data_IF_903703294745
#
_entry.id   IF_903703294745
#
_cell.length_a   1.000
_cell.length_b   1.000
_cell.length_c   1.000
_cell.angle_alpha   90.00
_cell.angle_beta   90.00
_cell.angle_gamma   90.00
#
_symmetry.space_group_name_H-M   'P 1'
#
loop_
_entity.id
_entity.type
_entity.pdbx_description
1 polymer ?
#
# COMPACT_ATOMS: atom_id res chain seq x y z
N UNK A 1 9.41 -11.09 -26.44
CA UNK A 1 8.27 -10.88 -24.85
C UNK A 1 8.02 -12.23 -24.76
N UNK A 2 7.05 -12.85 -25.10
CA UNK A 2 6.09 -13.88 -24.54
C UNK A 2 7.49 -15.05 -23.83
N UNK A 3 8.01 -14.99 -24.67
CA UNK A 3 9.29 -16.31 -24.32
C UNK A 3 10.24 -16.06 -22.87
N UNK A 4 10.10 -14.76 -22.74
CA UNK A 4 10.90 -14.10 -21.36
C UNK A 4 9.84 -14.29 -19.92
N UNK A 5 8.82 -14.46 -20.18
CA UNK A 5 7.67 -14.82 -19.18
C UNK A 5 6.70 -15.82 -18.92
N UNK A 6 6.62 -16.40 -19.68
CA UNK A 6 5.98 -18.13 -20.30
C UNK A 6 4.72 -17.36 -19.89
N UNK A 7 3.80 -18.07 -19.27
CA UNK A 7 2.27 -17.96 -18.73
C UNK A 7 1.76 -17.47 -17.65
N UNK A 8 1.62 -16.10 -17.44
CA UNK A 8 1.46 -15.22 -16.48
C UNK A 8 -0.28 -15.21 -16.24
N UNK A 9 -0.34 -15.22 -14.71
CA UNK A 9 -1.66 -15.31 -14.02
C UNK A 9 -1.45 -13.80 -13.26
N UNK A 10 -2.36 -12.98 -14.12
CA UNK A 10 -2.92 -11.44 -12.83
C UNK A 10 -3.90 -12.16 -12.08
N UNK A 11 -3.60 -12.21 -11.06
CA UNK A 11 -4.05 -12.36 -9.36
C UNK A 11 -5.51 -10.95 -9.26
N UNK A 12 -6.86 -11.21 -9.32
CA UNK A 12 -7.34 -9.85 -9.15
C UNK A 12 -9.14 -10.13 -8.29
N UNK A 13 -9.80 -9.36 -8.34
CA UNK A 13 -11.00 -9.47 -7.49
C UNK A 13 -10.35 -10.03 -6.40
N UNK A 14 -10.73 -11.30 -5.47
CA UNK A 14 -10.68 -11.42 -4.15
C UNK A 14 -11.82 -11.21 -3.72
N UNK A 15 -11.72 -11.56 -2.01
CA UNK A 15 -12.92 -11.17 -1.18
C UNK A 15 -12.72 -10.30 -0.10
N UNK A 16 -12.23 -9.61 -0.40
CA UNK A 16 -11.87 -7.87 -0.03
C UNK A 16 -12.79 -6.95 0.01
N UNK A 17 -12.59 -5.78 1.11
CA UNK A 17 -13.74 -5.12 0.71
C UNK A 17 -13.48 -3.95 -0.66
N UNK A 18 -12.40 -4.02 -1.15
CA UNK A 18 -11.93 -3.53 -2.42
C UNK A 18 -12.14 -4.67 -3.67
N UNK A 19 -12.72 -5.30 -3.50
CA UNK A 19 -12.75 -5.89 -4.50
C UNK A 19 -12.93 -5.52 -5.94
N UNK A 20 -13.68 -5.03 -5.97
CA UNK A 20 -14.03 -3.63 -7.40
C UNK A 20 -13.09 -3.06 -8.12
N UNK A 21 -11.99 -2.43 -7.33
CA UNK A 21 -11.03 -1.51 -7.48
C UNK A 21 -9.66 -2.68 -7.74
N UNK A 22 -9.71 -3.74 -7.45
CA UNK A 22 -8.97 -5.06 -7.44
C UNK A 22 -9.25 -5.16 -9.36
N UNK A 23 -10.80 -5.92 -9.57
CA UNK A 23 -11.63 -5.85 -10.82
C UNK A 23 -11.10 -5.15 -11.67
N UNK A 24 -10.85 -3.47 -11.83
CA UNK A 24 -10.39 -2.61 -12.70
C UNK A 24 -9.08 -2.48 -12.66
N UNK A 25 -8.24 -3.07 -11.70
CA UNK A 25 -6.60 -3.35 -11.49
C UNK A 25 -6.17 -3.98 -12.78
N UNK A 26 -6.47 -5.41 -12.33
CA UNK A 26 -6.27 -6.79 -12.83
C UNK A 26 -6.69 -6.52 -14.63
N UNK A 27 -7.99 -6.24 -14.72
CA UNK A 27 -7.94 -6.19 -16.02
C UNK A 27 -7.17 -4.65 -17.10
N UNK A 28 -7.17 -4.35 -16.15
CA UNK A 28 -5.95 -2.72 -16.88
C UNK A 28 -4.50 -3.58 -16.66
N UNK A 29 -3.73 -4.18 -16.10
CA UNK A 29 -2.69 -5.04 -15.80
C UNK A 29 -2.44 -5.97 -16.86
N UNK A 30 -3.80 -6.56 -17.42
CA UNK A 30 -4.10 -7.82 -18.06
C UNK A 30 -3.73 -7.13 -19.73
N UNK A 31 -4.62 -6.21 -20.14
CA UNK A 31 -4.63 -5.51 -21.18
C UNK A 31 -3.44 -4.93 -21.46
N UNK A 32 -2.74 -4.28 -20.66
CA UNK A 32 -0.95 -3.90 -20.41
C UNK A 32 -0.45 -4.86 -21.10
N UNK A 33 -0.25 -5.81 -20.42
CA UNK A 33 0.74 -6.90 -20.12
C UNK A 33 0.50 -7.72 -21.86
N UNK A 34 -1.22 -8.08 -22.40
CA UNK A 34 -1.14 -8.41 -23.41
C UNK A 34 -0.64 -7.83 -24.64
N UNK A 35 -0.68 -5.78 -24.32
CA UNK A 35 -0.19 -5.20 -25.13
C UNK A 35 0.86 -5.01 -25.53
N UNK A 36 1.89 -5.57 -24.66
CA UNK A 36 3.20 -5.76 -24.72
C UNK A 36 4.02 -7.05 -25.00
N UNK A 37 3.06 -8.11 -25.36
CA UNK A 37 3.37 -9.76 -26.07
C UNK A 37 3.66 -10.09 -24.93
N UNK A 38 2.98 -9.97 -23.42
CA UNK A 38 3.13 -11.26 -22.36
C UNK A 38 1.65 -12.00 -22.97
N UNK A 39 1.97 -13.35 -22.48
CA UNK A 39 0.71 -13.86 -21.99
C UNK A 39 -0.01 -14.12 -20.78
N UNK A 40 -1.08 -13.16 -20.82
CA UNK A 40 -1.20 -12.70 -19.12
C UNK A 40 -2.77 -13.18 -19.65
N UNK A 41 -3.42 -13.99 -18.40
CA UNK A 41 -4.58 -14.75 -17.92
C UNK A 41 -5.13 -14.08 -16.51
N UNK A 42 -6.01 -13.92 -16.75
CA UNK A 42 -7.05 -13.20 -15.54
C UNK A 42 -7.43 -14.13 -14.63
N UNK A 43 -6.78 -14.70 -13.35
CA UNK A 43 -7.39 -14.93 -12.19
C UNK A 43 -8.03 -14.69 -11.18
N UNK A 44 -9.51 -14.75 -10.73
CA UNK A 44 -10.02 -14.46 -9.69
C UNK A 44 -10.34 -14.94 -8.47
N UNK A 45 -9.26 -14.86 -7.33
CA UNK A 45 -9.24 -15.76 -6.05
C UNK A 45 -10.70 -15.23 -5.63
N UNK A 46 -11.66 -14.44 -5.21
CA UNK A 46 -12.52 -14.36 -4.63
C UNK A 46 -13.58 -15.45 -5.20
N UNK A 47 -13.23 -15.85 -6.98
CA UNK A 47 -14.11 -17.35 -7.54
C UNK A 47 -13.73 -18.48 -7.69
N UNK A 48 -12.09 -18.79 -7.72
CA UNK A 48 -11.59 -19.83 -7.87
C UNK A 48 -10.71 -19.97 -6.59
N UNK A 49 -9.75 -21.14 -6.36
CA UNK A 49 -9.57 -21.55 -5.34
C UNK A 49 -7.72 -21.77 -5.86
N UNK A 50 -7.28 -21.99 -4.89
CA UNK A 50 -5.68 -22.05 -4.54
C UNK A 50 -5.49 -23.34 -5.41
N UNK A 51 -5.79 -25.01 -5.16
CA UNK A 51 -6.01 -25.55 -5.91
C UNK A 51 -6.20 -25.74 -7.60
N UNK A 52 -6.88 -24.63 -7.86
CA UNK A 52 -7.43 -23.99 -9.43
C UNK A 52 -6.28 -23.31 -9.63
N UNK A 53 -5.46 -22.24 -9.16
CA UNK A 53 -4.42 -22.22 -9.14
C UNK A 53 -3.28 -22.20 -9.88
N UNK A 54 -3.01 -23.87 -9.19
CA UNK A 54 -1.88 -24.61 -8.92
C UNK A 54 -2.11 -25.58 -10.17
N UNK A 55 -3.17 -25.79 -10.48
CA UNK A 55 -3.25 -26.19 -11.82
C UNK A 55 -3.21 -25.59 -13.12
N UNK A 56 -3.40 -24.26 -13.19
CA UNK A 56 -3.39 -23.13 -13.98
C UNK A 56 -1.55 -23.26 -14.92
N UNK A 57 -0.69 -23.65 -14.45
CA UNK A 57 0.50 -23.78 -14.88
C UNK A 57 1.33 -22.55 -14.72
N UNK A 58 0.62 -21.80 -14.50
CA UNK A 58 1.65 -20.27 -14.32
C UNK A 58 3.24 -20.21 -13.94
N UNK A 59 3.60 -19.75 -15.12
CA UNK A 59 4.99 -19.41 -14.50
C UNK A 59 4.95 -18.66 -13.59
N UNK A 60 4.82 -17.94 -13.57
CA UNK A 60 4.39 -16.14 -12.66
C UNK A 60 3.27 -15.47 -12.89
N UNK A 61 3.19 -14.99 -11.85
CA UNK A 61 1.65 -14.18 -11.27
C UNK A 61 1.98 -12.52 -10.89
N UNK A 62 0.82 -12.15 -11.19
CA UNK A 62 0.79 -10.57 -11.10
C UNK A 62 0.07 -10.64 -10.27
N UNK A 63 0.60 -9.81 -8.82
CA UNK A 63 -0.50 -9.49 -7.71
C UNK A 63 -0.96 -8.48 -8.23
N UNK A 64 -2.60 -8.07 -8.69
CA UNK A 64 -3.18 -6.81 -8.77
C UNK A 64 -4.45 -6.98 -7.28
N UNK A 65 -4.15 -7.62 -6.41
CA UNK A 65 -5.39 -7.88 -5.47
C UNK A 65 -4.92 -6.55 -4.56
N UNK A 66 -5.87 -6.33 -3.88
CA UNK A 66 -5.92 -5.05 -3.00
C UNK A 66 -6.32 -5.81 -1.40
N UNK A 67 -6.16 -4.94 -0.28
CA UNK A 67 -6.47 -5.28 0.89
C UNK A 67 -6.31 -6.58 1.62
N UNK A 68 -7.37 -7.12 2.70
CA UNK A 68 -7.32 -8.76 3.08
C UNK A 68 -6.75 -9.45 1.83
N UNK A 69 -6.19 -10.45 2.49
CA UNK A 69 -6.08 -11.66 1.66
C UNK A 69 -5.13 -11.37 -0.19
N UNK A 70 -4.83 -9.51 -0.25
CA UNK A 70 -3.92 -9.51 -1.40
C UNK A 70 -2.74 -9.03 -1.02
N UNK A 71 -2.99 -8.03 -0.32
CA UNK A 71 -1.53 -7.39 0.06
C UNK A 71 -1.37 -7.50 1.76
N UNK A 72 -1.79 -8.62 2.71
CA UNK A 72 -1.72 -8.53 4.10
C UNK A 72 -0.79 -10.10 4.02
N UNK A 73 0.30 -10.51 3.16
CA UNK A 73 1.02 -11.78 3.51
C UNK A 73 0.12 -13.24 3.28
N UNK A 74 -0.80 -12.96 3.08
CA UNK A 74 -1.81 -14.50 3.11
C UNK A 74 -1.23 -15.09 1.04
N UNK A 75 -1.45 -14.24 0.94
CA UNK A 75 -2.02 -14.74 -0.91
C UNK A 75 -0.44 -15.03 -1.28
N UNK A 76 0.84 -14.22 -0.76
CA UNK A 76 2.28 -14.39 -0.92
C UNK A 76 2.58 -15.44 -0.45
N UNK A 77 2.10 -15.82 1.21
CA UNK A 77 2.52 -16.89 1.69
C UNK A 77 2.27 -18.56 0.99
N UNK A 78 0.99 -18.55 0.25
CA UNK A 78 0.04 -19.27 -0.53
C UNK A 78 1.07 -19.63 -2.01
N UNK A 79 1.37 -18.83 -2.45
CA UNK A 79 2.47 -18.71 -4.18
C UNK A 79 3.50 -19.26 -3.42
N UNK A 80 4.24 -18.63 -2.33
CA UNK A 80 5.76 -19.35 -1.48
C UNK A 80 5.86 -21.07 -2.13
N UNK A 81 4.37 -21.19 -0.82
CA UNK A 81 4.42 -22.47 -1.04
C UNK A 81 4.10 -23.73 -1.96
N UNK A 82 3.25 -22.91 -3.14
CA UNK A 82 3.28 -23.83 -4.36
C UNK A 82 3.98 -23.51 -5.21
N UNK A 83 5.27 -22.47 -5.04
CA UNK A 83 6.32 -22.44 -5.69
C UNK A 83 6.52 -21.46 -6.97
N UNK A 84 5.25 -20.41 -6.90
CA UNK A 84 5.11 -20.13 -8.25
C UNK A 84 5.64 -18.18 -7.74
N UNK A 85 6.39 -18.25 -8.63
CA UNK A 85 7.10 -16.95 -8.03
C UNK A 85 5.70 -15.55 -8.63
N UNK A 86 5.95 -14.26 -7.78
CA UNK A 86 5.20 -13.64 -8.16
C UNK A 86 5.23 -11.66 -8.11
N UNK A 87 4.60 -10.78 -8.54
CA UNK A 87 4.99 -9.53 -8.02
C UNK A 87 4.89 -8.72 -6.92
N UNK A 88 5.80 -7.57 -6.29
CA UNK A 88 5.68 -7.53 -4.88
C UNK A 88 6.74 -8.34 -3.86
N UNK A 89 5.77 -7.01 -2.47
CA UNK A 89 6.50 -7.88 -1.40
C UNK A 89 6.23 -9.35 -0.91
N UNK A 90 7.28 -9.98 -0.28
CA UNK A 90 6.71 -10.83 0.54
C UNK A 90 6.21 -10.92 1.32
N UNK A 91 5.77 -12.49 1.89
CA UNK A 91 4.53 -12.55 3.21
C UNK A 91 4.63 -11.83 4.60
N UNK A 92 5.92 -11.68 5.23
CA UNK A 92 6.93 -10.98 6.09
C UNK A 92 6.05 -9.02 5.68
N UNK A 93 7.17 -8.54 4.78
CA UNK A 93 6.73 -7.46 4.29
C UNK A 93 5.57 -6.91 4.17
N UNK A 94 4.91 -7.67 3.49
CA UNK A 94 3.34 -7.18 3.32
C UNK A 94 2.54 -7.40 4.53
N UNK A 95 2.78 -8.41 5.31
CA UNK A 95 2.14 -8.24 6.75
C UNK A 95 2.64 -7.47 7.49
N UNK A 96 3.39 -7.00 7.66
CA UNK A 96 3.82 -6.05 8.40
C UNK A 96 3.12 -4.38 8.15
N UNK A 97 3.86 -4.57 6.35
CA UNK A 97 2.86 -3.19 6.29
C UNK A 97 1.98 -2.98 6.15
N UNK A 98 0.64 -4.31 6.15
CA UNK A 98 -0.26 -3.97 6.52
C UNK A 98 -1.12 -3.70 8.08
N UNK A 99 -0.34 -3.98 9.05
CA UNK A 99 0.05 -3.52 10.40
C UNK A 99 0.38 -2.20 10.44
N UNK A 100 -0.38 -1.20 10.43
CA UNK A 100 -0.07 -0.05 10.85
C UNK A 100 0.18 0.54 12.28
N UNK A 101 0.32 -0.69 13.28
CA UNK A 101 1.14 -0.33 14.71
C UNK A 101 2.61 -1.15 14.20
N UNK A 102 2.41 -1.96 13.70
CA UNK A 102 3.57 -3.15 13.18
C UNK A 102 4.59 -1.86 12.85
N UNK A 103 4.07 -1.48 11.56
CA UNK A 103 4.88 -0.40 10.92
C UNK A 103 5.57 0.63 10.93
N UNK A 104 4.70 1.10 11.80
CA UNK A 104 5.00 2.66 12.66
C UNK A 104 6.59 2.18 13.64
N UNK A 105 6.10 0.89 14.38
CA UNK A 105 7.11 0.10 15.50
C UNK A 105 8.31 0.06 14.80
N UNK A 106 8.57 -0.48 13.38
CA UNK A 106 9.72 -0.45 12.78
C UNK A 106 10.46 0.66 12.26
N UNK A 107 9.43 1.81 11.56
CA UNK A 107 9.66 3.22 11.23
C UNK A 107 10.42 3.75 12.64
N UNK A 108 9.59 3.64 13.58
CA UNK A 108 10.09 4.66 14.82
C UNK A 108 11.55 3.95 15.08
N UNK A 109 11.98 2.72 15.10
CA UNK A 109 13.25 1.88 15.43
C UNK A 109 14.14 2.24 14.27
N UNK A 110 14.12 2.95 13.04
CA UNK A 110 14.86 3.29 12.07
C UNK A 110 14.72 4.89 11.88
N UNK A 111 14.44 5.32 13.23
CA UNK A 111 14.46 6.97 13.00
C UNK A 111 13.44 7.65 12.08
N UNK A 112 12.74 7.25 11.50
CA UNK A 112 11.67 7.51 10.40
C UNK A 112 10.58 8.39 11.38
N UNK A 113 10.53 9.54 10.53
CA UNK A 113 9.26 10.46 11.24
C UNK A 113 7.76 9.43 10.63
N UNK A 114 7.03 9.08 11.88
CA UNK A 114 5.81 9.12 11.93
C UNK A 114 5.09 9.80 13.24
N UNK A 115 3.99 10.64 12.96
CA UNK A 115 2.65 11.01 13.82
C UNK A 115 2.92 10.17 15.18
N UNK A 116 3.24 10.81 16.19
CA UNK A 116 2.76 9.53 17.41
C UNK A 116 1.68 9.10 17.65
N UNK A 117 1.59 7.67 18.07
CA UNK A 117 0.85 7.05 18.10
C UNK A 117 0.32 6.17 19.35
N UNK A 118 -0.45 5.55 20.13
CA UNK A 118 -0.85 4.17 21.12
C UNK A 118 -2.03 3.28 19.99
N UNK A 119 -1.53 2.01 21.18
CA UNK A 119 -3.29 1.09 20.87
C UNK A 119 -4.05 1.59 22.02
N UNK A 120 -5.37 1.36 21.95
CA UNK A 120 -6.12 1.58 22.92
C UNK A 120 -6.99 0.28 22.88
N UNK A 121 -7.67 0.32 23.70
CA UNK A 121 -8.53 -0.95 23.74
C UNK A 121 -10.01 -0.86 24.82
N UNK A 122 -10.39 -1.78 24.93
CA UNK A 122 -11.64 -2.33 26.10
C UNK A 122 -11.26 -1.62 27.17
N UNK A 123 -10.14 -2.00 27.61
CA UNK A 123 -9.66 -1.18 28.74
C UNK A 123 -8.92 -0.16 29.51
N UNK A 124 -8.58 0.43 27.98
CA UNK A 124 -7.86 1.93 27.92
C UNK A 124 -9.03 2.70 28.40
N UNK A 125 -8.49 3.87 29.83
CA UNK A 125 -8.65 4.83 30.32
C UNK A 125 -8.97 5.91 28.84
N UNK A 126 -9.72 5.90 28.02
CA UNK A 126 -9.86 6.69 26.79
C UNK A 126 -9.45 8.08 26.93
N UNK A 127 -10.23 8.77 28.13
CA UNK A 127 -10.13 10.55 28.48
C UNK A 127 -8.53 10.78 28.91
N UNK A 128 -7.88 9.76 28.75
CA UNK A 128 -6.24 9.95 29.35
C UNK A 128 -5.77 10.04 27.75
N UNK A 129 -5.58 9.66 27.19
CA UNK A 129 -5.08 9.74 25.22
C UNK A 129 -4.96 10.77 24.85
N UNK A 130 -6.12 12.12 24.54
CA UNK A 130 -5.62 13.63 24.51
C UNK A 130 -4.63 14.05 25.38
N UNK A 131 -4.28 13.80 26.58
CA UNK A 131 -3.56 14.21 27.13
C UNK A 131 -2.09 13.63 27.39
N UNK A 132 -1.96 12.41 26.40
CA UNK A 132 -1.23 12.14 25.90
C UNK A 132 -0.63 12.28 24.32
N UNK A 133 -1.48 12.37 24.16
CA UNK A 133 -1.47 12.46 21.96
C UNK A 133 -1.49 13.40 21.54
N UNK A 134 -2.36 14.96 22.59
CA UNK A 134 -2.84 16.12 22.12
C UNK A 134 -3.85 16.36 21.03
N UNK A 135 -5.06 17.11 21.18
CA UNK A 135 -5.73 16.83 19.97
C UNK A 135 -5.67 18.34 18.89
N UNK A 136 -6.08 17.95 17.67
CA UNK A 136 -6.58 16.74 17.40
C UNK A 136 -6.08 15.69 17.08
N UNK A 137 -6.45 14.45 17.20
CA UNK A 137 -6.28 12.67 17.08
C UNK A 137 -7.35 12.37 15.93
N UNK A 138 -6.63 11.10 15.36
CA UNK A 138 -7.41 10.19 14.53
C UNK A 138 -7.38 8.77 15.35
N UNK A 139 -8.59 8.94 15.91
CA UNK A 139 -8.84 6.75 15.80
C UNK A 139 -8.85 6.09 14.76
N UNK A 140 -8.36 5.26 14.43
CA UNK A 140 -8.68 4.10 13.17
C UNK A 140 -8.12 2.44 13.75
N UNK A 141 -9.14 1.68 12.68
CA UNK A 141 -8.51 0.21 13.12
C UNK A 141 -7.17 0.16 12.44
N UNK A 142 -6.41 -0.61 12.56
CA UNK A 142 -5.09 -0.93 12.43
C UNK A 142 -4.51 -1.61 11.26
N UNK A 143 -5.79 -2.67 11.28
CA UNK A 143 -5.77 -3.47 9.87
C UNK A 143 -6.46 -3.44 8.66
N UNK A 144 -6.96 -2.16 8.74
CA UNK A 144 -8.26 -1.76 7.57
C UNK A 144 -7.46 -0.78 6.64
N UNK A 145 -7.47 -0.63 5.51
CA UNK A 145 -7.58 -0.20 4.28
C UNK A 145 -8.31 1.33 4.10
N UNK A 146 -8.47 1.79 3.17
CA UNK A 146 -9.02 2.46 2.54
C UNK A 146 -10.08 3.80 3.65
N UNK A 147 -9.48 4.37 4.79
CA UNK A 147 -10.13 4.97 5.51
C UNK A 147 -11.67 4.38 6.37
N UNK A 148 -11.52 3.17 6.33
CA UNK A 148 -12.74 2.58 7.23
C UNK A 148 -12.33 2.70 8.48
N UNK A 149 -13.72 2.92 9.48
CA UNK A 149 -13.20 3.20 10.57
C UNK A 149 -12.82 4.41 10.72
N UNK A 150 -12.13 5.11 10.48
CA UNK A 150 -11.41 6.38 10.61
C UNK A 150 -11.86 7.37 11.29
N UNK A 151 -11.63 8.02 12.20
CA UNK A 151 -12.60 8.94 13.06
C UNK A 151 -11.97 10.27 14.08
N UNK A 152 -11.84 11.32 13.24
CA UNK A 152 -10.97 12.72 13.63
C UNK A 152 -11.44 13.18 15.19
N UNK A 153 -10.92 13.30 15.87
CA UNK A 153 -11.37 13.53 17.64
C UNK A 153 -10.64 14.97 17.86
N UNK A 154 -11.71 16.12 18.15
CA UNK A 154 -11.41 16.90 18.35
C UNK A 154 -11.73 17.64 19.71
N UNK A 155 -12.18 17.10 20.64
CA UNK A 155 -12.88 16.69 21.72
C UNK A 155 -12.91 15.57 22.90
N UNK A 156 -12.35 15.81 24.07
CA UNK A 156 -12.31 14.64 24.74
C UNK A 156 -13.84 13.86 24.93
N UNK A 157 -15.00 14.40 24.60
CA UNK A 157 -16.26 13.85 24.34
C UNK A 157 -16.14 12.94 23.40
N UNK A 158 -15.73 13.08 21.99
CA UNK A 158 -15.66 12.46 20.98
C UNK A 158 -14.97 11.24 20.98
N UNK A 159 -13.71 10.95 21.90
CA UNK A 159 -13.29 9.68 22.39
C UNK A 159 -14.03 8.04 22.12
N UNK A 160 -15.37 8.25 23.23
CA UNK A 160 -15.87 7.15 22.79
C UNK A 160 -16.42 6.77 21.62
N UNK A 161 -16.52 7.85 21.23
CA UNK A 161 -17.80 7.37 19.55
C UNK A 161 -16.88 7.17 18.73
N UNK A 162 -16.08 7.73 18.68
CA UNK A 162 -14.44 7.48 17.84
C UNK A 162 -13.70 6.24 18.05
N UNK A 163 -13.89 6.04 18.87
CA UNK A 163 -13.29 3.69 19.51
C UNK A 163 -14.30 3.43 18.94
N UNK A 164 -15.61 3.69 19.40
CA UNK A 164 -16.88 2.37 19.27
C UNK A 164 -16.80 2.48 17.77
N UNK A 165 -16.79 3.53 17.02
CA UNK A 165 -16.45 3.34 15.03
C UNK A 165 -15.24 2.04 15.04
N UNK A 166 -13.90 2.65 15.59
CA UNK A 166 -13.23 2.17 14.94
C UNK A 166 -12.77 0.37 15.53
N UNK A 167 -13.06 0.46 16.69
CA UNK A 167 -13.90 -1.17 17.12
C UNK A 167 -14.48 -2.03 17.04
N UNK A 168 -15.39 -1.50 15.89
CA UNK A 168 -15.97 -2.67 15.02
C UNK A 168 -15.09 -3.54 14.20
N UNK A 169 -13.99 -2.66 13.90
CA UNK A 169 -13.66 -3.44 12.74
C UNK A 169 -12.20 -4.11 13.28
N UNK A 170 -12.05 -3.80 14.20
CA UNK A 170 -10.38 -4.63 15.03
C UNK A 170 -10.47 -4.32 16.56
N UNK A 171 -9.89 -5.15 17.11
CA UNK A 171 -10.44 -5.57 18.92
C UNK A 171 -9.17 -4.46 19.78
N UNK A 172 -8.21 -3.94 18.93
CA UNK A 172 -7.50 -2.93 18.94
C UNK A 172 -7.65 -1.78 17.80
N UNK A 173 -7.42 -0.84 18.73
CA UNK A 173 -7.71 0.94 17.45
C UNK A 173 -6.18 1.87 17.89
N UNK A 174 -5.41 2.26 16.61
CA UNK A 174 -4.77 3.07 16.67
C UNK A 174 -5.24 4.37 17.11
N UNK A 175 -4.62 5.56 17.88
CA UNK A 175 -4.94 6.56 18.56
C UNK A 175 -3.42 7.23 17.94
N UNK A 176 -4.08 8.12 16.98
CA UNK A 176 -2.68 8.75 16.69
C UNK A 176 -2.71 10.27 16.36
N UNK A 177 -1.72 11.18 16.87
CA UNK A 177 -1.95 12.93 16.65
C UNK A 177 -2.38 13.02 15.01
N UNK A 178 -3.20 14.26 14.83
CA UNK A 178 -3.68 14.31 14.09
C UNK A 178 -2.34 15.50 13.49
N UNK A 179 -1.58 15.37 12.03
CA UNK A 179 -1.20 16.13 11.74
C UNK A 179 -1.42 16.80 10.72
N UNK A 180 -2.09 18.35 10.74
CA UNK A 180 -2.35 19.38 9.47
C UNK A 180 -1.27 19.69 8.43
N UNK A 181 -1.67 19.37 7.74
CA UNK A 181 -1.24 20.24 6.41
C UNK A 181 -1.36 19.80 4.67
N UNK A 182 -0.29 19.25 3.97
CA UNK A 182 -0.76 18.71 2.77
C UNK A 182 -0.33 17.50 2.67
N UNK A 183 -1.09 16.25 2.05
CA UNK A 183 -1.11 14.88 1.80
C UNK A 183 -0.27 14.96 0.59
N UNK A 184 0.72 13.87 0.97
CA UNK A 184 1.57 13.38 -0.52
C UNK A 184 1.47 12.06 -0.37
N UNK A 185 1.86 11.36 -1.63
CA UNK A 185 1.99 10.07 -1.71
C UNK A 185 3.77 10.25 -2.97
N UNK A 186 4.42 8.43 -2.42
CA UNK A 186 5.33 8.30 -2.97
C UNK A 186 5.84 7.00 -3.43
N UNK A 187 5.18 6.50 -4.68
CA UNK A 187 5.76 5.40 -5.73
C UNK A 187 7.50 4.82 -5.17
N UNK A 188 7.07 3.32 -4.68
CA UNK A 188 8.52 3.26 -4.86
C UNK A 188 8.68 2.25 -5.83
N UNK A 189 9.70 1.64 -6.40
CA UNK A 189 9.94 0.53 -7.70
C UNK A 189 11.61 -0.14 -7.40
N UNK A 190 11.73 -1.18 -7.23
CA UNK A 190 12.55 -2.28 -7.23
C UNK A 190 12.82 -2.67 -5.93
N UNK A 191 13.95 -3.04 -5.59
CA UNK A 191 14.26 -3.98 -4.49
C UNK A 191 15.60 -3.73 -3.96
N UNK A 192 15.92 -4.09 -2.65
CA UNK A 192 16.84 -3.34 -1.90
C UNK A 192 17.28 -2.18 -2.33
N UNK A 193 18.79 -2.51 -2.67
CA UNK A 193 19.85 -1.28 -2.70
C UNK A 193 19.26 -0.37 -4.39
N UNK A 194 18.52 -1.18 -5.03
CA UNK A 194 17.93 -0.75 -6.29
C UNK A 194 16.71 0.12 -6.50
N UNK A 195 16.13 -0.14 -5.09
CA UNK A 195 14.59 0.49 -4.27
C UNK A 195 14.64 1.91 -4.96
N UNK A 196 14.39 2.51 -5.95
CA UNK A 196 13.89 4.16 -5.93
C UNK A 196 12.79 4.93 -6.08
N UNK A 197 12.37 6.26 -5.24
CA UNK A 197 11.16 6.74 -6.12
C UNK A 197 10.72 7.26 -7.15
N UNK A 198 10.02 7.20 -7.15
CA UNK A 198 9.47 8.02 -8.51
C UNK A 198 8.60 9.30 -7.81
N UNK A 199 8.18 10.39 -9.08
CA UNK A 199 8.00 11.59 -8.23
C UNK A 199 6.87 11.52 -7.37
N UNK A 200 7.34 12.99 -6.19
CA UNK A 200 6.28 12.63 -5.50
C UNK A 200 4.78 13.74 -6.19
N UNK A 201 3.83 13.05 -5.30
CA UNK A 201 2.34 13.33 -5.48
C UNK A 201 1.75 14.15 -4.81
N UNK A 202 1.17 15.32 -5.03
CA UNK A 202 0.23 15.95 -3.84
C UNK A 202 -1.29 15.37 -3.88
N UNK A 203 -1.65 14.93 -3.18
CA UNK A 203 -3.08 15.39 -2.66
C UNK A 203 -3.77 15.99 -2.53
N UNK A 204 -4.97 17.09 -3.23
CA UNK A 204 -5.73 17.71 -2.87
C UNK A 204 -7.25 17.55 -3.01
N UNK A 205 -7.16 16.94 -2.00
CA UNK A 205 -8.96 16.35 -1.48
C UNK A 205 -9.88 17.54 -1.31
N UNK A 206 -11.38 17.66 -1.68
CA UNK A 206 -12.11 19.04 -1.04
C UNK A 206 -12.58 18.60 0.27
N UNK A 207 -12.23 19.52 1.21
CA UNK A 207 -12.45 19.54 2.63
C UNK A 207 -10.98 19.11 3.23
N UNK A 208 -10.06 18.62 2.37
CA UNK A 208 -9.04 17.47 3.06
C UNK A 208 -9.31 16.27 3.44
N UNK A 209 -10.31 15.67 3.43
CA UNK A 209 -10.80 14.21 3.40
C UNK A 209 -10.55 13.52 2.06
N UNK A 210 -9.86 12.32 2.08
CA UNK A 210 -9.04 11.76 1.23
C UNK A 210 -9.63 10.43 1.57
N UNK A 211 -10.78 10.27 1.44
CA UNK A 211 -11.68 8.60 1.47
C UNK A 211 -12.02 7.82 0.62
N UNK A 212 -12.29 6.75 0.47
CA UNK A 212 -12.49 5.49 -0.38
C UNK A 212 -13.19 6.19 -2.04
N UNK A 213 -14.45 7.17 -1.61
CA UNK A 213 -15.41 7.76 -2.77
C UNK A 213 -14.00 9.05 -3.54
N UNK A 214 -13.57 9.47 -2.66
CA UNK A 214 -12.19 10.21 -3.25
C UNK A 214 -11.38 9.52 -4.00
N UNK A 215 -10.73 8.53 -3.39
CA UNK A 215 -9.88 7.51 -4.07
C UNK A 215 -10.08 7.14 -5.04
N UNK A 216 -11.30 6.25 -5.65
CA UNK A 216 -11.91 5.86 -6.47
C UNK A 216 -12.59 6.14 -7.69
N UNK A 217 -13.88 7.00 -7.06
CA UNK A 217 -15.02 7.18 -7.98
C UNK A 217 -15.10 8.75 -7.90
N UNK A 218 -14.89 9.63 -7.50
CA UNK A 218 -15.06 11.13 -7.15
C UNK A 218 -13.18 11.80 -8.26
N UNK A 219 -14.52 12.75 -9.27
CA UNK A 219 -13.31 13.59 -10.12
C UNK A 219 -13.01 14.72 -9.01
N UNK A 220 -13.44 15.06 -7.94
CA UNK A 220 -12.98 16.41 -7.15
C UNK A 220 -11.82 16.27 -6.57
N UNK A 221 -11.25 15.19 -6.43
CA UNK A 221 -9.43 15.37 -6.72
C UNK A 221 -9.37 16.20 -7.24
N UNK A 222 -8.17 16.58 -6.94
CA UNK A 222 -6.56 17.24 -7.65
C UNK A 222 -5.29 16.52 -7.36
N UNK A 223 -4.89 16.01 -8.07
CA UNK A 223 -3.12 15.90 -8.18
C UNK A 223 -2.14 15.91 -9.00
N UNK A 224 -1.48 16.71 -8.25
CA UNK A 224 -0.04 17.19 -8.61
C UNK A 224 0.93 16.66 -8.75
N UNK A 225 1.43 16.29 -10.18
CA UNK A 225 2.48 15.44 -10.14
C UNK A 225 3.54 15.93 -11.36
N UNK A 226 4.55 16.30 -10.76
CA UNK A 226 5.27 16.45 -10.19
C UNK A 226 4.80 17.65 -8.86
N UNK A 227 4.52 17.24 -7.49
CA UNK A 227 3.99 17.93 -6.66
C UNK A 227 5.30 19.48 -6.18
N UNK A 228 4.11 20.30 -6.14
CA UNK A 228 4.65 21.51 -6.09
C UNK A 228 5.27 21.86 -4.79
N UNK A 229 6.88 21.51 -4.82
CA UNK A 229 7.13 21.46 -3.22
C UNK A 229 8.94 22.37 -3.75
N UNK A 230 9.44 22.97 -2.10
CA UNK A 230 10.79 22.48 -2.20
C UNK A 230 11.62 21.68 -3.01
N UNK A 231 12.94 21.46 -4.00
CA UNK A 231 13.53 20.49 -4.64
C UNK A 231 14.06 19.71 -2.81
N UNK A 232 14.65 20.42 -1.67
CA UNK A 232 15.52 19.52 -0.57
C UNK A 232 13.75 18.92 -0.44
N UNK A 233 12.72 19.56 0.35
CA UNK A 233 11.76 18.67 0.87
C UNK A 233 11.64 17.90 0.10
N UNK A 234 11.40 17.48 -1.62
CA UNK A 234 10.97 16.39 -2.38
C UNK A 234 12.21 15.47 -2.01
N UNK A 235 13.41 15.41 -2.49
CA UNK A 235 14.58 14.88 -2.23
C UNK A 235 14.45 14.32 -0.65
N UNK A 236 13.81 15.18 0.37
CA UNK A 236 13.87 14.38 1.41
C UNK A 236 12.69 13.35 1.98
N UNK A 237 11.52 14.05 1.24
CA UNK A 237 9.78 12.88 1.18
C UNK A 237 10.59 11.67 0.14
N UNK A 238 11.61 11.25 -0.68
CA UNK A 238 11.81 10.60 -1.76
C UNK A 238 12.43 9.77 -1.09
N UNK A 239 13.67 10.26 -0.44
CA UNK A 239 14.70 9.57 0.56
C UNK A 239 14.59 8.92 1.63
N UNK A 240 12.89 9.11 2.20
CA UNK A 240 12.14 8.76 3.52
C UNK A 240 11.22 7.81 3.05
N UNK A 241 10.80 7.65 2.16
CA UNK A 241 10.00 6.88 1.40
C UNK A 241 10.71 5.70 1.48
N UNK A 242 11.94 5.54 0.42
CA UNK A 242 12.54 4.82 0.53
C UNK A 242 13.21 3.36 1.18
N UNK A 243 13.66 4.90 2.13
CA UNK A 243 13.97 4.04 3.76
C UNK A 243 13.11 3.52 4.36
N UNK A 244 12.11 3.44 4.33
CA UNK A 244 10.57 3.20 4.92
C UNK A 244 10.27 2.08 4.08
N UNK A 245 10.52 2.19 2.90
CA UNK A 245 10.10 0.71 2.37
C UNK A 245 11.02 -0.31 3.03
N UNK A 246 12.27 -0.18 2.39
CA UNK A 246 13.46 -1.13 2.56
C UNK A 246 13.50 -1.28 4.15
N UNK A 247 12.62 -0.47 4.91
CA UNK A 247 13.16 -0.60 6.73
C UNK A 247 12.06 -2.08 6.97
N UNK A 248 10.98 -2.62 5.82
CA UNK A 248 10.01 -3.47 5.77
C UNK A 248 10.47 -4.62 5.37
N UNK A 249 11.78 -4.04 4.71
CA UNK A 249 11.93 -5.70 3.46
C UNK A 249 10.96 -5.58 2.31
N UNK A 250 10.08 -4.35 2.38
CA UNK A 250 9.22 -4.30 0.60
C UNK A 250 10.20 -4.52 -0.37
N UNK A 251 9.82 -4.91 -1.96
CA UNK A 251 10.36 -5.29 -2.85
C UNK A 251 9.41 -5.51 -3.98
N UNK A 252 9.94 -5.06 -5.07
CA UNK A 252 9.21 -5.06 -6.58
C UNK A 252 8.91 -3.31 -6.49
N UNK A 253 7.59 -3.43 -5.90
CA UNK A 253 7.15 -1.75 -5.76
C UNK A 253 6.19 -1.73 -4.51
N UNK A 254 5.54 -0.51 -4.47
CA UNK A 254 4.82 -0.04 -3.34
C UNK A 254 4.54 1.44 -3.42
N UNK A 255 3.88 1.94 -2.70
CA UNK A 255 3.47 3.13 -1.78
C UNK A 255 3.57 3.80 -0.54
N UNK A 256 4.04 4.93 -0.37
CA UNK A 256 4.67 5.32 1.08
C UNK A 256 3.52 6.44 1.01
N UNK A 257 2.68 6.72 2.01
CA UNK A 257 1.61 8.24 2.42
C UNK A 257 2.18 8.95 3.39
N UNK A 258 1.88 10.25 3.28
CA UNK A 258 2.30 10.94 4.03
C UNK A 258 1.84 12.51 4.09
N UNK A 259 1.75 12.91 5.34
CA UNK A 259 1.64 14.48 5.43
C UNK A 259 2.73 15.19 5.93
N UNK A 260 2.54 16.51 4.89
CA UNK A 260 3.76 17.25 5.20
C UNK A 260 2.61 18.46 5.79
N UNK A 261 3.61 18.75 7.34
CA UNK A 261 3.03 19.74 8.07
C UNK A 261 3.45 20.91 6.98
N UNK A 262 3.08 22.00 8.03
CA UNK A 262 3.27 23.49 8.21
C UNK A 262 4.84 24.18 7.29
N UNK A 263 5.44 23.31 8.41
CA UNK A 263 6.65 23.04 8.54
C UNK A 263 7.84 22.67 7.56
N UNK A 264 6.99 22.41 6.61
CA UNK A 264 7.75 20.91 5.37
C UNK A 264 8.53 19.92 6.41
N UNK A 265 7.55 19.93 7.26
CA UNK A 265 8.33 18.02 8.03
C UNK A 265 7.47 16.55 7.16
N UNK A 266 8.22 15.67 7.00
CA UNK A 266 7.45 14.91 6.32
C UNK A 266 7.02 13.82 7.34
N UNK A 267 5.72 13.00 7.10
CA UNK A 267 5.22 12.56 8.62
C UNK A 267 4.62 10.87 7.67
N UNK A 268 5.11 10.14 7.84
CA UNK A 268 4.81 8.67 7.17
C UNK A 268 3.83 8.30 7.85
N UNK A 269 2.28 8.00 6.72
CA UNK A 269 1.09 7.62 7.63
C UNK A 269 1.50 5.66 7.21
N UNK A 270 1.39 5.75 5.96
CA UNK A 270 1.22 4.03 5.89
C UNK A 270 2.03 3.69 4.57
N UNK A 271 2.57 2.37 4.31
CA UNK A 271 3.00 1.77 3.18
C UNK A 271 2.14 0.80 2.82
N UNK A 272 1.70 1.05 1.48
CA UNK A 272 1.02 0.37 0.67
C UNK A 272 1.55 -0.81 -0.63
N UNK A 273 1.88 -2.25 -0.38
CA UNK A 273 2.48 -3.11 -1.35
C UNK A 273 2.06 -3.60 -2.37
N UNK A 274 0.87 -3.87 -2.93
CA UNK A 274 -0.27 -3.66 -3.91
C UNK A 274 -1.07 -2.44 -3.22
N UNK A 275 -0.30 -1.19 -4.09
CA UNK A 275 -1.31 -0.24 -4.62
C UNK A 275 -2.30 -0.25 -5.86
N UNK A 276 -3.15 0.66 -6.06
CA UNK A 276 -4.03 0.49 -6.47
C UNK A 276 -3.50 0.81 -8.36
N UNK A 277 -3.74 0.06 -9.49
CA UNK A 277 -3.05 -0.67 -10.57
C UNK A 277 -4.31 0.39 -11.77
N UNK A 278 -5.26 1.21 -11.21
CA UNK A 278 -5.86 1.49 -12.67
C UNK A 278 -5.75 2.29 -13.30
N UNK A 279 -6.20 3.21 -14.21
CA UNK A 279 -5.59 4.41 -14.94
C UNK A 279 -5.47 5.73 -14.28
N UNK A 280 -6.11 5.86 -13.14
CA UNK A 280 -6.16 6.93 -12.23
C UNK A 280 -5.17 6.76 -11.00
N UNK A 281 -4.97 5.70 -10.92
CA UNK A 281 -3.65 5.20 -9.58
C UNK A 281 -2.43 5.94 -9.41
N UNK A 282 -2.60 6.07 -8.76
CA UNK A 282 -1.42 7.39 -8.24
C UNK A 282 0.06 6.71 -8.81
N UNK A 283 0.09 5.19 -8.38
CA UNK A 283 1.61 4.64 -9.20
C UNK A 283 2.04 4.68 -10.81
N UNK A 284 0.54 4.35 -11.41
CA UNK A 284 1.01 4.82 -13.04
C UNK A 284 1.11 6.27 -13.10
N UNK A 285 0.64 7.25 -12.42
CA UNK A 285 0.66 8.44 -12.68
C UNK A 285 1.96 9.35 -12.46
N UNK A 286 2.72 8.32 -11.32
CA UNK A 286 3.85 9.12 -11.17
C UNK A 286 5.23 8.32 -11.85
N UNK A 287 4.99 6.87 -12.58
CA UNK A 287 5.74 6.50 -13.46
C UNK A 287 5.54 7.57 -14.90
N UNK A 288 4.25 7.57 -15.56
CA UNK A 288 3.96 7.73 -16.43
C UNK A 288 4.72 10.07 -16.84
N UNK A 289 4.82 10.56 -14.73
CA UNK A 289 5.44 11.93 -14.69
C UNK A 289 6.84 12.01 -14.96
N UNK A 290 7.62 10.53 -15.19
CA UNK A 290 8.88 10.46 -15.62
C UNK A 290 8.91 9.66 -16.88
N UNK A 291 7.77 9.84 -17.88
CA UNK A 291 7.78 8.84 -19.37
C UNK A 291 7.62 7.20 -19.19
N UNK A 292 7.54 6.61 -18.01
CA UNK A 292 7.36 5.31 -18.10
C UNK A 292 5.72 4.79 -18.42
N UNK A 293 5.37 4.59 -19.63
CA UNK A 293 3.98 4.22 -20.03
C UNK A 293 3.06 3.10 -19.08
N UNK A 294 2.09 2.60 -18.94
CA UNK A 294 1.57 1.60 -18.30
C UNK A 294 1.75 0.85 -18.52
N UNK A 295 1.86 0.03 -19.63
CA UNK A 295 2.61 -1.08 -19.75
C UNK A 295 4.18 -1.13 -20.10
N UNK A 296 4.77 -0.47 -19.84
CA UNK A 296 6.27 -0.84 -19.76
C UNK A 296 6.62 -0.50 -18.42
N UNK A 297 5.59 0.03 -17.43
CA UNK A 297 5.31 -0.27 -15.42
C UNK A 297 5.10 -1.49 -14.69
N UNK A 298 3.98 -2.12 -16.03
CA UNK A 298 3.19 -3.80 -15.47
C UNK A 298 4.36 -4.44 -15.62
N UNK A 299 5.20 -4.39 -17.15
CA UNK A 299 6.29 -5.19 -17.56
C UNK A 299 7.54 -4.79 -16.23
N UNK A 300 7.85 -3.79 -16.03
CA UNK A 300 9.37 -3.38 -15.21
C UNK A 300 8.45 -4.46 -13.89
N UNK A 301 7.53 -4.58 -13.27
CA UNK A 301 6.80 -4.68 -12.06
C UNK A 301 6.96 -6.26 -12.65
N UNK A 302 6.76 -6.72 -13.35
CA UNK A 302 6.73 -8.70 -13.44
C UNK A 302 7.76 -8.97 -13.64
N UNK A 303 8.95 -8.00 -14.47
CA UNK A 303 10.41 -8.39 -14.13
C UNK A 303 10.95 -8.93 -13.02
N UNK A 304 10.34 -8.59 -11.74
CA UNK A 304 10.97 -8.28 -10.66
C UNK A 304 10.21 -9.81 -9.97
N UNK A 305 8.94 -10.50 -10.44
CA UNK A 305 8.36 -11.62 -9.70
C UNK A 305 9.25 -12.80 -9.48
N UNK A 306 9.50 -13.16 -8.23
CA UNK A 306 10.99 -14.20 -7.77
C UNK A 306 9.45 -14.52 -6.93
N UNK A 307 9.95 -16.00 -5.67
CA UNK A 307 9.76 -16.52 -4.61
C UNK A 307 10.55 -15.21 -3.90
N UNK A 308 10.42 -15.22 -2.26
CA UNK A 308 10.93 -14.47 -1.67
C UNK A 308 11.45 -15.31 -0.88
N UNK A 309 11.43 -16.13 -0.34
CA UNK A 309 11.37 -17.23 1.04
C UNK A 309 12.61 -18.58 0.07
N UNK A 310 13.68 -17.89 0.49
CA UNK A 310 14.69 -18.57 -0.29
C UNK A 310 15.03 -20.09 0.60
N UNK A 311 14.48 -21.06 0.05
CA UNK A 311 15.26 -22.43 0.69
C UNK A 311 16.56 -22.56 0.77
N UNK A 312 17.40 -22.32 1.99
CA UNK A 312 18.52 -22.93 1.68
C UNK A 312 18.65 -24.51 1.16
N UNK A 313 19.12 -23.84 -0.41
CA UNK A 313 19.92 -25.52 -1.26
C UNK A 313 20.35 -26.43 0.09
N UNK A 314 19.73 -27.12 0.03
CA UNK A 314 19.99 -28.41 0.91
C UNK A 314 21.09 -29.22 -0.23
N UNK A 315 22.44 -28.51 0.14
CA UNK A 315 23.76 -28.86 -0.36
C UNK A 315 23.73 -30.90 0.00
N UNK A 316 22.80 -31.70 -0.87
CA UNK A 316 22.91 -32.79 -1.02
C UNK A 316 24.54 -33.07 -1.53
#
# INVERSE_FOLDING_TARGET
MSAQFGKVGVLYGGRSAEREVSLMSGKGVQQALASAGVDAHLFDTGERSLAELAAEGFDRVFIALHGRYGEDGTIQGALELLGIPYTGSGPMASSLAMDKTMTKRVWLQHGLPTPQFELVDADTELRLVPDRLSLPLILKPPHEGSTVGITKVVGYSDMKEAYAAAARYDSEVLAEQFITGRELTVAVLGSGKAARALPVIEIAAPGGNYDYEHKYFSDDTQYFCPATLPPEVAEEVSAIAVKAYRALGCEGWGRADFMLDRDNRPWLLELNTSPGMTSHSLVPMAAKAVGISYAELCVAILSEASCKVHSASRNA
#
